data_IF_700829241707
#
_entry.id   IF_700829241707
#
_cell.length_a   1.000
_cell.length_b   1.000
_cell.length_c   1.000
_cell.angle_alpha   90.00
_cell.angle_beta   90.00
_cell.angle_gamma   90.00
#
_symmetry.space_group_name_H-M   'P 1'
#
loop_
_entity.id
_entity.type
_entity.pdbx_description
1 polymer ?
#
# COMPACT_ATOMS: atom_id res chain seq x y z
N UNK A 1 -3.58 -9.68 13.48
CA UNK A 1 -4.33 -8.80 13.02
C UNK A 1 -5.60 -9.53 12.47
N UNK A 2 -6.84 -9.04 11.93
CA UNK A 2 -7.68 -10.14 11.10
C UNK A 2 -7.93 -9.76 9.47
N UNK A 3 -6.46 -10.26 9.33
CA UNK A 3 -6.57 -10.20 7.83
C UNK A 3 -7.55 -10.93 6.75
N UNK A 4 -8.14 -12.21 7.35
CA UNK A 4 -9.15 -13.23 7.01
C UNK A 4 -10.70 -12.11 6.38
N UNK A 5 -11.17 -11.82 7.44
CA UNK A 5 -11.89 -10.72 7.17
C UNK A 5 -12.02 -9.75 6.05
N UNK A 6 -10.30 -8.93 6.04
CA UNK A 6 -9.91 -8.21 5.30
C UNK A 6 -10.12 -8.93 3.78
N UNK A 7 -9.35 -10.29 3.70
CA UNK A 7 -9.45 -10.99 2.35
C UNK A 7 -11.31 -11.05 1.90
N UNK A 8 -11.55 -11.43 3.11
CA UNK A 8 -13.15 -12.08 2.40
C UNK A 8 -14.06 -10.76 1.61
N UNK A 9 -13.99 -9.40 2.35
CA UNK A 9 -14.37 -8.51 1.91
C UNK A 9 -13.96 -7.68 0.67
N UNK A 10 -12.20 -8.03 0.32
CA UNK A 10 -11.64 -7.69 -0.88
C UNK A 10 -12.19 -8.73 -2.50
N UNK A 11 -12.38 -9.93 -1.61
CA UNK A 11 -13.02 -10.83 -2.32
C UNK A 11 -14.57 -10.92 -3.19
N UNK A 12 -15.50 -10.25 -1.98
CA UNK A 12 -16.71 -10.20 -2.15
C UNK A 12 -16.74 -8.67 -3.24
N UNK A 13 -16.36 -7.85 -3.23
CA UNK A 13 -16.19 -6.34 -3.89
C UNK A 13 -15.58 -7.03 -5.46
N UNK A 14 -14.70 -7.80 -5.19
CA UNK A 14 -13.81 -8.23 -7.32
C UNK A 14 -14.79 -9.04 -7.62
N UNK A 15 -15.45 -9.53 -6.84
CA UNK A 15 -16.90 -10.67 -7.46
C UNK A 15 -17.89 -10.01 -8.00
N UNK A 16 -18.48 -8.85 -7.02
CA UNK A 16 -19.37 -7.94 -7.91
C UNK A 16 -18.57 -7.04 -8.77
N UNK A 17 -17.84 -6.67 -8.94
CA UNK A 17 -17.14 -5.94 -10.13
C UNK A 17 -16.95 -6.78 -11.52
N UNK A 18 -16.83 -8.42 -11.53
CA UNK A 18 -16.52 -8.99 -12.16
C UNK A 18 -18.15 -9.10 -12.94
N UNK A 19 -18.82 -9.07 -12.10
CA UNK A 19 -20.76 -8.93 -12.49
C UNK A 19 -21.11 -7.43 -13.61
N UNK A 20 -20.38 -6.42 -12.64
CA UNK A 20 -20.60 -5.00 -12.78
C UNK A 20 -20.07 -4.15 -13.87
N UNK A 21 -18.94 -4.28 -13.89
CA UNK A 21 -18.03 -3.88 -14.56
C UNK A 21 -18.05 -2.38 -14.48
N UNK A 22 -17.70 -1.71 -13.48
CA UNK A 22 -17.94 -0.74 -12.72
C UNK A 22 -16.89 0.02 -12.54
N UNK A 23 -15.80 -0.37 -12.51
CA UNK A 23 -14.19 0.24 -11.86
C UNK A 23 -14.16 -0.21 -13.53
N UNK A 24 -14.00 -0.62 -14.09
CA UNK A 24 -13.82 -1.22 -15.88
C UNK A 24 -14.51 0.13 -16.79
N UNK A 25 -15.19 0.76 -16.43
CA UNK A 25 -15.85 1.73 -17.05
C UNK A 25 -15.09 3.29 -16.16
N UNK A 26 -14.86 3.41 -15.11
CA UNK A 26 -14.59 4.52 -14.14
C UNK A 26 -13.46 4.78 -15.12
N UNK A 27 -12.56 3.71 -15.17
CA UNK A 27 -10.66 3.60 -15.41
C UNK A 27 -10.44 3.72 -16.85
N UNK A 28 -11.78 3.59 -17.36
CA UNK A 28 -11.77 4.42 -19.02
C UNK A 28 -11.98 5.73 -19.33
N UNK A 29 -12.41 6.96 -17.92
CA UNK A 29 -12.25 8.04 -18.19
C UNK A 29 -10.72 8.49 -17.24
N UNK A 30 -10.24 7.83 -16.50
CA UNK A 30 -8.70 8.46 -15.94
C UNK A 30 -7.84 8.12 -16.71
N UNK A 31 -8.12 6.92 -18.21
CA UNK A 31 -7.13 6.77 -18.34
C UNK A 31 -6.69 7.46 -19.39
N UNK A 32 -6.81 8.33 -19.81
CA UNK A 32 -6.99 9.71 -20.98
C UNK A 32 -5.80 10.79 -20.13
N UNK A 33 -6.37 10.59 -18.94
CA UNK A 33 -5.46 11.65 -17.95
C UNK A 33 -4.36 11.01 -17.06
N UNK A 34 -3.83 9.97 -17.19
CA UNK A 34 -2.66 9.39 -16.61
C UNK A 34 -1.57 10.00 -17.11
N UNK A 35 -0.70 9.79 -16.39
CA UNK A 35 0.65 11.08 -17.03
C UNK A 35 1.15 10.27 -17.95
N UNK A 36 2.25 10.73 -18.99
CA UNK A 36 2.40 9.61 -19.75
C UNK A 36 3.95 9.25 -19.66
N UNK A 37 3.96 8.95 -18.46
CA UNK A 37 5.45 8.47 -18.02
C UNK A 37 4.65 7.06 -17.42
N UNK A 38 3.78 6.77 -17.35
CA UNK A 38 2.59 5.53 -17.46
C UNK A 38 3.12 4.73 -18.03
N UNK A 39 3.28 3.74 -18.18
CA UNK A 39 3.35 3.04 -20.03
C UNK A 39 2.61 2.40 -19.70
N UNK A 40 1.37 1.70 -20.16
CA UNK A 40 0.88 1.13 -20.59
C UNK A 40 0.68 0.29 -21.82
N UNK A 41 0.78 -1.26 -21.90
CA UNK A 41 0.63 -1.30 -23.48
C UNK A 41 -0.41 -1.13 -24.06
N UNK A 42 -0.16 -0.76 -25.45
CA UNK A 42 -1.15 -0.13 -26.76
C UNK A 42 -2.03 -1.10 -26.52
N UNK A 43 -1.92 -2.20 -26.71
CA UNK A 43 -3.00 -3.48 -26.90
C UNK A 43 -4.31 -3.80 -25.76
N UNK A 44 -3.88 -3.84 -25.12
CA UNK A 44 -4.89 -3.92 -23.21
C UNK A 44 -4.80 -2.84 -22.04
N UNK A 45 -4.29 -1.29 -22.63
CA UNK A 45 -4.19 -0.50 -21.52
C UNK A 45 -4.98 -0.87 -20.41
N UNK A 46 -6.88 -0.70 -20.72
CA UNK A 46 -7.77 -0.85 -19.99
C UNK A 46 -7.63 -2.15 -18.96
N UNK A 47 -7.45 -3.59 -19.31
CA UNK A 47 -7.35 -4.42 -18.71
C UNK A 47 -6.02 -4.59 -17.78
N UNK A 48 -5.15 -4.21 -18.20
CA UNK A 48 -3.83 -3.71 -17.26
C UNK A 48 -4.26 -3.04 -16.56
N UNK A 49 -4.92 -1.68 -16.43
CA UNK A 49 -5.09 -1.13 -15.22
C UNK A 49 -5.95 -1.46 -14.68
N UNK A 50 -6.91 -1.92 -15.14
CA UNK A 50 -7.98 -3.29 -14.04
C UNK A 50 -6.94 -4.15 -13.28
N UNK A 51 -6.38 -4.88 -13.88
CA UNK A 51 -5.87 -6.34 -13.21
C UNK A 51 -4.61 -5.45 -12.02
N UNK A 52 -4.33 -4.47 -12.44
CA UNK A 52 -3.48 -3.61 -11.99
C UNK A 52 -4.02 -3.15 -10.24
N UNK A 53 -5.55 -2.50 -10.70
CA UNK A 53 -6.11 -2.00 -9.39
C UNK A 53 -6.86 -3.21 -8.45
N UNK A 54 -6.92 -4.35 -9.29
CA UNK A 54 -7.30 -5.61 -8.38
C UNK A 54 -6.19 -6.19 -7.88
N UNK A 55 -5.31 -6.33 -8.20
CA UNK A 55 -4.00 -6.68 -7.81
C UNK A 55 -3.60 -5.68 -6.45
N UNK A 56 -3.52 -4.34 -6.72
CA UNK A 56 -3.11 -3.57 -5.86
C UNK A 56 -4.35 -3.58 -4.65
N UNK A 57 -5.36 -3.53 -4.65
CA UNK A 57 -6.29 -4.39 -3.28
C UNK A 57 -5.92 -5.63 -2.40
N UNK A 58 -5.37 -7.29 -3.40
CA UNK A 58 -5.81 -7.59 -2.77
C UNK A 58 -4.13 -7.70 -2.32
N UNK A 59 -3.32 -7.12 -2.54
CA UNK A 59 -2.21 -7.38 -2.04
C UNK A 59 -2.33 -6.98 -0.03
N UNK A 60 -2.61 -6.06 0.01
CA UNK A 60 -3.20 -5.30 1.01
C UNK A 60 -3.23 -6.09 2.65
N UNK A 61 -3.85 -7.50 2.38
CA UNK A 61 -3.69 -8.10 3.32
C UNK A 61 -2.58 -8.67 3.62
N UNK A 62 -1.55 -8.98 2.62
CA UNK A 62 -0.41 -10.12 2.64
C UNK A 62 0.48 -8.66 3.55
N UNK A 63 0.86 -7.61 3.27
CA UNK A 63 1.62 -6.61 3.14
C UNK A 63 1.36 -6.33 4.82
N UNK A 64 0.12 -6.71 5.44
CA UNK A 64 -0.12 -6.23 6.84
C UNK A 64 -0.16 -7.36 7.61
N UNK A 65 0.21 -8.45 6.98
CA UNK A 65 0.64 -9.83 7.70
C UNK A 65 2.08 -9.78 7.47
N UNK A 66 2.98 -9.54 6.70
CA UNK A 66 4.50 -9.46 6.58
C UNK A 66 4.66 -8.00 7.73
N UNK A 67 3.42 -6.80 7.35
CA UNK A 67 4.26 -6.19 8.10
C UNK A 67 4.33 -6.45 9.77
N UNK A 68 3.27 -6.95 10.27
CA UNK A 68 3.08 -7.87 11.19
C UNK A 68 4.10 -8.96 11.92
N UNK A 69 4.28 -9.81 11.10
CA UNK A 69 5.53 -10.87 11.12
C UNK A 69 6.94 -9.81 11.33
N UNK A 70 7.35 -9.30 10.77
CA UNK A 70 8.75 -8.71 10.95
C UNK A 70 8.63 -7.72 11.86
N UNK A 71 7.62 -7.20 12.65
CA UNK A 71 7.42 -6.80 13.40
C UNK A 71 7.69 -7.64 15.48
N UNK A 72 6.84 -8.23 14.89
CA UNK A 72 7.11 -9.54 15.77
C UNK A 72 8.59 -9.89 15.93
N UNK A 73 9.20 -10.05 14.65
CA UNK A 73 10.85 -10.70 14.74
C UNK A 73 11.91 -9.90 15.43
N UNK A 74 11.48 -8.85 14.56
CA UNK A 74 12.35 -7.54 15.25
C UNK A 74 11.75 -6.68 16.72
N UNK A 75 10.97 -7.32 17.62
CA UNK A 75 10.61 -7.28 18.91
C UNK A 75 10.08 -5.65 19.30
N UNK A 76 9.36 -5.06 17.86
CA UNK A 76 8.71 -3.67 17.97
C UNK A 76 7.02 -3.98 17.75
N UNK A 77 6.64 -5.13 17.85
CA UNK A 77 5.19 -5.76 17.60
C UNK A 77 4.48 -4.59 18.47
N UNK A 78 4.58 -3.41 19.39
CA UNK A 78 3.86 -2.80 20.56
C UNK A 78 3.82 -2.07 19.43
N UNK A 79 4.33 -0.99 18.82
CA UNK A 79 4.86 0.04 18.50
C UNK A 79 4.21 -0.02 16.87
N UNK A 80 4.27 -1.18 16.05
CA UNK A 80 3.64 -0.94 15.12
C UNK A 80 2.59 -1.79 14.91
N UNK A 81 1.98 -2.35 16.10
CA UNK A 81 0.51 -3.17 15.65
C UNK A 81 -0.80 -1.93 15.76
N UNK A 82 -0.48 -0.50 16.13
CA UNK A 82 -1.42 0.57 16.20
C UNK A 82 -1.55 1.02 14.66
N UNK A 83 -0.31 0.75 14.10
CA UNK A 83 -0.60 1.42 12.53
C UNK A 83 -1.03 0.55 12.06
N UNK A 84 -0.84 -0.93 11.99
CA UNK A 84 -1.62 -1.94 11.15
C UNK A 84 -2.86 -2.13 11.69
N UNK A 85 -3.34 -1.72 12.95
CA UNK A 85 -4.61 -1.57 13.27
C UNK A 85 -5.67 -0.63 12.76
N UNK A 86 -4.69 0.69 12.72
CA UNK A 86 -5.20 1.79 11.63
C UNK A 86 -5.64 1.61 9.94
N UNK A 87 -4.70 1.09 9.61
CA UNK A 87 -5.12 0.00 8.20
C UNK A 87 -6.10 -0.75 8.04
N UNK A 88 -6.10 -1.78 9.11
CA UNK A 88 -7.51 -2.56 9.17
C UNK A 88 -8.63 -1.88 9.04
N UNK A 89 -8.62 -1.07 9.95
CA UNK A 89 -9.69 0.28 10.53
C UNK A 89 -10.44 1.06 8.86
N UNK A 90 -9.26 1.51 7.95
CA UNK A 90 -9.70 1.77 7.33
C UNK A 90 -11.04 1.34 6.18
N UNK A 91 -10.68 -0.01 5.94
CA UNK A 91 -11.48 -0.49 5.42
C UNK A 91 -12.70 -1.13 6.10
N UNK A 92 -12.64 -1.20 7.84
CA UNK A 92 -14.36 -1.69 8.25
C UNK A 92 -14.71 -0.45 8.51
N UNK A 93 -14.55 1.09 8.78
CA UNK A 93 -14.46 1.67 9.14
C UNK A 93 -14.11 3.09 8.44
N UNK A 94 -14.42 3.22 7.29
CA UNK A 94 -13.82 3.94 6.01
C UNK A 94 -13.91 5.60 6.77
N UNK A 95 -13.30 6.26 6.90
CA UNK A 95 -13.01 7.82 7.47
C UNK A 95 -13.76 8.89 6.71
N UNK A 96 -14.65 9.42 6.99
CA UNK A 96 -15.55 10.54 6.95
C UNK A 96 -15.34 11.02 5.63
N UNK A 97 -14.27 11.23 5.01
CA UNK A 97 -13.83 11.89 3.76
C UNK A 97 -13.81 10.96 2.33
N UNK A 98 -14.22 9.62 2.83
CA UNK A 98 -14.52 8.82 2.13
C UNK A 98 -15.86 9.10 1.75
N UNK A 99 -16.91 9.44 2.21
CA UNK A 99 -17.91 9.41 2.15
C UNK A 99 -18.67 9.35 0.97
N UNK A 100 -19.04 9.16 0.35
CA UNK A 100 -19.99 8.62 -0.96
C UNK A 100 -19.06 7.84 -2.21
N UNK A 101 -17.91 7.43 -1.55
CA UNK A 101 -17.61 6.18 -2.72
C UNK A 101 -18.13 5.04 -2.05
N UNK A 102 -18.47 3.98 -3.46
CA UNK A 102 -19.02 2.42 -3.28
C UNK A 102 -18.33 1.41 -3.97
N UNK A 103 -17.96 0.41 -3.21
CA UNK A 103 -18.29 -0.39 -3.73
C UNK A 103 -15.77 -0.76 -4.33
N UNK A 104 -15.87 -1.01 -5.27
CA UNK A 104 -14.23 -1.20 -5.68
C UNK A 104 -13.84 -0.02 -5.64
N UNK A 105 -14.20 1.64 -6.12
CA UNK A 105 -13.74 2.64 -6.10
C UNK A 105 -13.08 3.06 -4.73
N UNK A 106 -13.68 2.48 -3.29
CA UNK A 106 -13.69 3.00 -2.21
C UNK A 106 -11.86 1.74 -1.91
N UNK A 107 -12.40 0.91 -2.07
CA UNK A 107 -11.28 -0.58 -1.91
C UNK A 107 -10.44 0.10 -2.49
N UNK A 108 -10.09 0.96 -3.78
CA UNK A 108 -8.47 1.70 -4.39
C UNK A 108 -8.15 2.65 -3.52
N UNK A 109 -8.99 3.56 -2.96
CA UNK A 109 -8.78 4.88 -1.45
C UNK A 109 -8.65 3.86 -0.54
N UNK A 110 -8.88 2.95 -0.15
CA UNK A 110 -8.74 2.15 1.43
C UNK A 110 -6.98 1.60 1.19
N UNK A 111 -7.42 1.03 0.39
CA UNK A 111 -5.90 0.02 -0.20
C UNK A 111 -4.60 1.54 -0.52
N UNK A 112 -4.89 2.51 -1.20
CA UNK A 112 -4.11 3.41 -1.34
C UNK A 112 -3.42 3.88 0.10
N UNK A 113 -4.22 3.91 1.54
CA UNK A 113 -4.29 4.82 2.74
C UNK A 113 -3.53 3.49 3.55
N UNK A 114 -3.74 1.84 3.19
CA UNK A 114 -3.14 1.35 3.54
C UNK A 114 -1.78 0.94 3.10
N UNK A 115 -1.30 1.06 2.20
CA UNK A 115 0.13 0.88 1.45
C UNK A 115 0.89 2.64 1.93
N UNK A 116 0.42 3.56 1.92
CA UNK A 116 0.88 4.81 2.48
C UNK A 116 1.51 4.52 3.66
N UNK A 117 0.33 3.94 4.50
CA UNK A 117 1.23 3.92 5.99
C UNK A 117 2.07 3.53 6.31
N UNK A 118 2.44 2.04 5.18
CA UNK A 118 3.23 1.29 5.28
C UNK A 118 4.53 1.51 4.87
N UNK A 119 4.39 2.64 3.79
CA UNK A 119 5.51 3.21 3.38
C UNK A 119 5.80 4.27 4.28
N UNK A 120 4.98 5.06 4.60
CA UNK A 120 5.66 6.09 5.96
C UNK A 120 6.69 5.50 6.78
N UNK A 121 6.13 4.39 7.45
CA UNK A 121 6.40 3.45 8.44
C UNK A 121 8.03 3.01 8.23
N UNK A 122 7.96 2.73 6.58
CA UNK A 122 9.51 2.08 6.46
C UNK A 122 9.90 3.53 6.09
N UNK A 123 9.83 4.88 5.35
CA UNK A 123 10.55 6.03 5.30
C UNK A 123 11.12 6.38 6.51
N UNK A 124 9.94 6.44 8.06
CA UNK A 124 10.89 6.09 9.43
C UNK A 124 11.70 5.13 9.25
N UNK A 125 12.04 4.23 9.44
CA UNK A 125 12.61 3.61 9.45
C UNK A 125 14.22 3.94 8.63
N UNK A 126 14.12 3.48 7.81
CA UNK A 126 14.92 4.03 6.54
C UNK A 126 15.92 5.49 6.80
N UNK A 127 14.49 6.31 7.65
CA UNK A 127 15.56 7.84 8.17
C UNK A 127 16.26 7.16 9.25
N UNK A 128 15.49 6.49 10.48
CA UNK A 128 16.79 6.34 11.89
C UNK A 128 17.57 5.20 11.08
N UNK A 129 17.52 3.91 10.36
CA UNK A 129 18.18 2.67 10.91
C UNK A 129 18.91 2.71 9.11
N UNK A 130 18.92 3.43 8.51
CA UNK A 130 19.13 3.23 6.96
C UNK A 130 18.53 1.93 6.04
N UNK A 131 17.82 1.74 6.68
CA UNK A 131 17.30 0.69 5.85
C UNK A 131 15.33 0.70 5.96
N UNK A 132 14.56 -0.25 4.92
CA UNK A 132 13.07 -0.47 5.65
C UNK A 132 12.63 -1.48 6.19
N UNK A 133 11.96 -1.54 6.94
CA UNK A 133 11.05 -2.37 7.67
C UNK A 133 11.04 -3.40 7.26
N UNK A 134 9.84 -3.04 6.33
CA UNK A 134 9.01 -3.74 5.36
C UNK A 134 9.48 -4.01 3.99
N UNK A 135 10.44 -5.17 3.30
CA UNK A 135 10.90 -4.85 2.31
C UNK A 135 10.18 -5.11 0.93
N UNK A 136 8.88 -4.09 0.89
CA UNK A 136 7.54 -4.11 -0.09
C UNK A 136 8.05 -2.99 -0.81
N UNK A 137 8.83 -2.52 -2.23
CA UNK A 137 8.60 -1.70 -2.80
C UNK A 137 7.07 -0.97 -3.72
N UNK A 138 6.56 -0.61 -3.16
CA UNK A 138 4.80 0.26 -3.44
C UNK A 138 5.26 1.25 -3.88
N UNK A 139 5.88 1.97 -3.97
CA UNK A 139 6.28 3.59 -4.09
C UNK A 139 5.61 3.79 -5.72
N UNK A 140 6.21 2.71 -7.09
CA UNK A 140 5.67 2.48 -8.29
C UNK A 140 4.07 2.72 -8.02
N UNK A 141 3.66 1.81 -7.50
CA UNK A 141 2.32 1.27 -7.35
C UNK A 141 1.76 2.44 -6.57
N UNK A 142 1.71 2.91 -5.26
CA UNK A 142 1.76 4.12 -4.87
C UNK A 142 1.04 5.43 -5.54
N UNK A 143 2.28 5.61 -6.52
CA UNK A 143 2.07 6.99 -7.79
C UNK A 143 1.23 6.72 -8.50
N UNK A 144 0.85 5.31 -9.47
CA UNK A 144 -0.43 5.12 -9.99
C UNK A 144 -1.39 4.82 -9.27
N UNK A 145 -1.64 4.38 -8.19
CA UNK A 145 -3.09 4.36 -7.85
C UNK A 145 -3.13 5.90 -7.33
N UNK A 146 -2.00 6.53 -6.84
CA UNK A 146 -2.25 8.59 -6.34
C UNK A 146 -2.87 8.69 -7.86
N UNK A 147 -2.50 8.63 -8.68
CA UNK A 147 -3.18 9.60 -10.12
C UNK A 147 -4.18 8.63 -10.54
N UNK A 148 -4.75 7.95 -10.39
CA UNK A 148 -6.13 6.65 -10.15
C UNK A 148 -6.93 7.59 -9.44
N UNK A 149 -6.96 7.63 -7.95
CA UNK A 149 -7.83 8.61 -7.33
C UNK A 149 -7.82 9.88 -7.98
N UNK A 150 -7.18 10.35 -8.15
CA UNK A 150 -6.94 11.93 -8.78
C UNK A 150 -6.81 12.90 -7.82
N UNK A 151 -6.61 14.07 -8.16
CA UNK A 151 -6.19 15.14 -6.92
C UNK A 151 -7.53 16.22 -7.36
N UNK A 152 -7.95 16.74 -6.13
CA UNK A 152 -7.13 17.02 -5.01
C UNK A 152 -7.26 15.97 -4.08
N UNK A 153 -8.09 14.95 -4.19
CA UNK A 153 -8.38 13.72 -3.33
C UNK A 153 -6.95 13.32 -2.71
N UNK A 154 -6.82 12.25 -3.52
CA UNK A 154 -4.99 12.11 -3.14
C UNK A 154 -4.41 12.59 -2.68
N UNK A 155 -4.05 13.90 -2.23
CA UNK A 155 -3.67 14.27 -1.40
C UNK A 155 -3.72 14.96 0.08
N UNK A 156 -5.48 14.55 -0.05
CA UNK A 156 -6.03 15.09 1.07
C UNK A 156 -5.13 13.46 2.21
N UNK A 157 -5.28 12.28 1.48
CA UNK A 157 -5.13 10.73 1.69
C UNK A 157 -3.87 10.65 2.14
N UNK A 158 -3.21 11.46 1.91
CA UNK A 158 -1.81 11.49 2.28
C UNK A 158 -1.34 12.35 3.03
N UNK A 159 -1.92 13.76 3.33
CA UNK A 159 -1.96 14.55 4.39
C UNK A 159 -2.44 14.01 5.70
N UNK A 160 -3.86 13.15 5.90
CA UNK A 160 -4.35 12.06 6.81
C UNK A 160 -3.35 11.31 7.38
N UNK A 161 -2.93 10.55 6.36
CA UNK A 161 -1.90 9.32 6.89
C UNK A 161 -0.77 10.15 7.46
N UNK A 162 -0.24 11.22 6.88
CA UNK A 162 0.86 11.85 7.79
C UNK A 162 0.71 12.45 8.69
N UNK A 163 -0.60 12.95 9.13
CA UNK A 163 -0.90 13.46 10.44
C UNK A 163 -1.52 12.10 11.51
N UNK A 164 -1.70 11.66 10.90
CA UNK A 164 -2.02 10.14 12.08
C UNK A 164 -0.92 9.42 12.53
N UNK A 165 0.13 9.37 11.66
CA UNK A 165 1.38 8.70 11.85
C UNK A 165 2.27 9.94 12.54
N UNK A 166 2.20 10.72 12.80
CA UNK A 166 2.61 11.63 13.76
C UNK A 166 2.48 11.24 15.01
N UNK A 167 1.22 10.94 15.09
CA UNK A 167 0.38 10.77 16.61
C UNK A 167 0.82 9.40 17.09
N UNK A 168 0.84 8.69 15.87
CA UNK A 168 1.30 6.90 16.43
C UNK A 168 2.22 6.76 16.20
N UNK A 169 3.52 7.06 16.24
CA UNK A 169 4.74 6.81 16.00
C UNK A 169 6.24 7.74 16.18
N UNK A 170 5.84 8.17 17.41
CA UNK A 170 7.17 8.96 18.04
C UNK A 170 8.42 8.71 17.59
N UNK A 171 9.38 9.29 17.64
CA UNK A 171 10.90 9.66 17.29
C UNK A 171 11.34 8.41 18.42
N UNK A 172 11.26 8.79 19.71
CA UNK A 172 11.77 8.30 20.64
C UNK A 172 10.97 6.45 21.15
N UNK A 173 10.29 6.00 19.40
CA UNK A 173 10.42 4.74 19.62
C UNK A 173 11.77 3.73 18.88
N UNK A 174 12.41 4.84 18.14
CA UNK A 174 13.53 4.23 17.60
C UNK A 174 14.86 4.29 18.50
N UNK A 175 14.81 5.26 19.45
CA UNK A 175 15.86 4.80 21.01
C UNK A 175 15.78 3.50 21.71
N UNK A 176 14.61 2.88 21.35
CA UNK A 176 14.51 1.61 22.33
C UNK A 176 15.57 0.77 21.72
N UNK A 177 15.38 -0.33 22.59
CA UNK A 177 16.85 -1.43 22.69
C UNK A 177 16.66 -2.38 22.14
N UNK A 178 14.87 -2.59 21.73
CA UNK A 178 14.65 -3.83 21.04
C UNK A 178 14.73 -3.42 19.44
N UNK A 179 14.82 -1.91 19.06
CA UNK A 179 14.66 -1.01 17.50
C UNK A 179 16.53 -1.59 17.20
N UNK A 180 17.09 -1.12 18.28
CA UNK A 180 19.01 -1.08 18.38
C UNK A 180 19.39 -2.37 18.26
N UNK A 181 18.81 -3.15 18.70
CA UNK A 181 19.36 -5.08 18.64
C UNK A 181 18.62 -5.19 17.08
N UNK A 182 17.38 -4.98 16.92
CA UNK A 182 17.33 -5.49 15.38
C UNK A 182 18.20 -4.63 14.40
N UNK A 183 18.66 -3.51 14.32
CA UNK A 183 19.73 -2.75 13.21
C UNK A 183 20.66 -3.63 13.80
N UNK A 184 20.77 -4.20 14.59
CA UNK A 184 22.50 -5.37 14.90
C UNK A 184 22.29 -6.41 14.23
N UNK A 185 21.01 -7.18 14.11
CA UNK A 185 20.23 -8.22 13.04
C UNK A 185 20.65 -8.29 11.60
N UNK A 186 19.90 -6.49 11.05
CA UNK A 186 19.32 -6.60 9.93
C UNK A 186 21.03 -6.60 9.38
N UNK A 187 22.35 -6.69 9.46
CA UNK A 187 23.33 -7.25 8.72
C UNK A 187 23.47 -8.32 8.07
N UNK A 188 22.88 -9.29 8.57
CA UNK A 188 22.68 -10.78 8.08
C UNK A 188 22.35 -10.96 6.36
N UNK A 189 23.39 -11.94 5.83
CA UNK A 189 22.61 -11.96 4.87
C UNK A 189 21.64 -12.97 4.34
N UNK A 190 21.10 -13.46 4.86
CA UNK A 190 19.79 -14.59 4.81
C UNK A 190 19.06 -13.74 4.74
N UNK A 191 18.67 -12.63 5.30
CA UNK A 191 17.83 -11.69 5.80
C UNK A 191 17.88 -10.99 4.23
N UNK A 192 18.79 -10.61 3.74
CA UNK A 192 19.22 -9.54 2.03
C UNK A 192 18.32 -11.01 1.40
N UNK A 193 18.44 -12.21 1.62
CA UNK A 193 18.63 -13.21 0.08
C UNK A 193 16.59 -13.61 0.35
N UNK A 194 16.21 -13.36 1.63
CA UNK A 194 14.87 -13.37 1.60
C UNK A 194 13.67 -12.36 1.28
N UNK A 195 14.56 -11.23 1.24
CA UNK A 195 14.30 -9.88 0.82
C UNK A 195 13.61 -9.45 -0.97
N UNK A 196 15.22 -9.98 -1.47
CA UNK A 196 14.98 -10.19 -2.76
C UNK A 196 14.30 -11.02 -3.57
N UNK A 197 13.21 -11.97 -3.17
CA UNK A 197 12.49 -12.64 -3.61
C UNK A 197 10.85 -12.36 -3.76
N UNK A 198 11.01 -11.16 -3.23
CA UNK A 198 9.59 -10.41 -3.29
C UNK A 198 9.50 -9.56 -3.87
N UNK A 199 8.23 -9.88 -5.11
CA UNK A 199 7.78 -8.96 -6.45
C UNK A 199 7.65 -7.67 -6.01
N UNK A 200 8.21 -6.76 -7.27
CA UNK A 200 7.49 -5.95 -7.10
C UNK A 200 6.18 -5.63 -8.11
N UNK A 201 5.29 -5.32 -7.31
CA UNK A 201 3.60 -5.88 -8.37
C UNK A 201 3.65 -4.85 -9.32
N UNK A 202 3.89 -3.14 -9.62
CA UNK A 202 4.02 -2.62 -10.50
C UNK A 202 4.72 -3.67 -12.12
N UNK A 203 6.12 -4.28 -11.73
CA UNK A 203 6.97 -5.03 -12.54
C UNK A 203 6.37 -5.92 -13.01
N UNK A 204 5.58 -6.96 -12.20
CA UNK A 204 4.64 -8.52 -12.61
C UNK A 204 3.54 -7.84 -13.25
N UNK A 205 3.14 -6.89 -13.32
CA UNK A 205 1.69 -6.12 -13.94
C UNK A 205 2.23 -5.92 -15.65
N UNK A 206 3.30 -5.41 -15.51
CA UNK A 206 4.04 -4.95 -16.43
C UNK A 206 4.19 -3.27 -16.95
N UNK A 207 3.52 -2.77 -15.23
CA UNK A 207 3.16 -1.12 -15.16
C UNK A 207 4.57 -0.63 -14.93
N UNK A 208 5.14 0.28 -16.02
CA UNK A 208 6.12 0.51 -15.44
C UNK A 208 6.68 2.58 -15.70
N UNK A 209 7.11 2.80 -14.77
CA UNK A 209 7.93 4.46 -15.24
C UNK A 209 8.53 4.53 -16.22
N UNK A 210 8.40 4.90 -17.22
CA UNK A 210 9.32 5.41 -18.61
C UNK A 210 9.34 7.25 -18.63
N UNK A 211 10.97 7.13 -19.27
CA UNK A 211 10.73 8.34 -19.19
C UNK A 211 10.00 9.15 -20.48
N UNK A 212 9.70 10.42 -20.23
CA UNK A 212 8.40 11.12 -20.91
C UNK A 212 9.16 11.24 -22.27
N UNK A 213 8.48 10.40 -23.44
CA UNK A 213 8.72 11.23 -24.91
C UNK A 213 8.95 12.49 -25.37
#
# INVERSE_FOLDING_TARGET
MNTLALREQIQQALAHEADSGALAQQLQGQLAKLHPTIQLPASDARGVLERFVAAYIEQVPDVLDAAYSVAREAGIEEQIKPVLKLAEQFFLSPPSVMEGHQGLDALLDESYLAHRLVEEVNDRYITHLGQPLIPLDTTVANLIAHQLIGEPFANQLDEAVQHTMDGLLDDSVFQQSSVQDYRARLSSPQTLAAWQSWPCLSRQLGVELGLPA
#
